data_IF_814600927662
#
_entry.id   IF_814600927662
#
_cell.length_a   1.000
_cell.length_b   1.000
_cell.length_c   1.000
_cell.angle_alpha   90.00
_cell.angle_beta   90.00
_cell.angle_gamma   90.00
#
_symmetry.space_group_name_H-M   'P 1'
#
loop_
_entity.id
_entity.type
_entity.pdbx_description
1 polymer ?
#
# COMPACT_ATOMS: atom_id res chain seq x y z
N UNK A 1 57.37 71.93 -26.98
CA UNK A 1 56.89 71.96 -25.26
C UNK A 1 55.59 71.27 -25.68
N UNK A 2 55.53 70.68 -24.53
CA UNK A 2 54.93 69.83 -24.83
C UNK A 2 53.66 69.14 -24.82
N UNK A 3 52.40 69.03 -25.31
CA UNK A 3 51.22 68.50 -25.75
C UNK A 3 51.32 67.31 -25.11
N UNK A 4 50.06 67.01 -24.08
CA UNK A 4 49.55 65.85 -23.81
C UNK A 4 48.59 65.34 -24.25
N UNK A 5 48.50 64.23 -25.26
CA UNK A 5 47.33 63.66 -26.05
C UNK A 5 46.67 62.79 -25.13
N UNK A 6 45.69 63.30 -24.13
CA UNK A 6 44.74 62.53 -23.26
C UNK A 6 43.58 61.52 -24.17
N UNK A 7 44.33 60.18 -24.25
CA UNK A 7 43.29 59.09 -24.23
C UNK A 7 42.11 58.75 -23.54
N UNK A 8 40.75 59.08 -23.99
CA UNK A 8 39.65 58.44 -23.09
C UNK A 8 39.65 56.86 -23.70
N UNK A 9 39.74 56.32 -23.03
CA UNK A 9 39.46 54.45 -22.97
C UNK A 9 37.90 54.79 -22.62
N UNK A 10 37.48 54.33 -23.90
CA UNK A 10 35.89 53.65 -23.20
C UNK A 10 35.84 52.43 -22.93
N UNK A 11 35.27 51.99 -21.63
CA UNK A 11 35.24 50.75 -21.05
C UNK A 11 33.69 50.27 -21.35
N UNK A 12 33.40 49.67 -22.67
CA UNK A 12 32.37 49.00 -23.00
C UNK A 12 32.11 47.72 -21.79
N UNK A 13 30.89 47.91 -20.61
CA UNK A 13 30.81 46.75 -19.35
C UNK A 13 29.71 46.21 -20.92
N UNK A 14 30.25 45.39 -20.89
CA UNK A 14 28.96 43.81 -21.45
C UNK A 14 28.47 43.85 -20.00
N UNK A 15 27.18 43.98 -20.05
CA UNK A 15 26.25 43.11 -19.04
C UNK A 15 25.71 42.04 -19.54
N UNK A 16 26.69 40.78 -19.19
CA UNK A 16 25.96 39.78 -19.35
C UNK A 16 24.60 39.43 -18.67
N UNK A 17 23.92 38.89 -19.20
CA UNK A 17 22.53 38.53 -18.18
C UNK A 17 22.37 37.24 -18.48
N UNK A 18 23.24 37.04 -17.11
CA UNK A 18 23.35 34.84 -16.61
C UNK A 18 21.71 35.25 -16.60
N UNK A 19 21.14 34.47 -17.44
CA UNK A 19 20.08 33.79 -17.96
C UNK A 19 20.15 32.66 -16.49
N UNK A 20 19.78 32.73 -15.73
CA UNK A 20 19.77 31.23 -14.22
C UNK A 20 19.05 30.46 -14.74
N UNK A 21 20.34 29.68 -14.57
CA UNK A 21 20.07 28.04 -14.78
C UNK A 21 18.35 28.03 -13.39
N UNK A 22 17.56 27.60 -14.19
CA UNK A 22 16.14 27.12 -13.77
C UNK A 22 16.31 26.49 -12.48
N UNK A 23 15.83 26.48 -11.70
CA UNK A 23 15.66 26.36 -10.11
C UNK A 23 15.40 24.62 -10.18
N UNK A 24 16.88 24.07 -9.84
CA UNK A 24 16.59 22.90 -9.52
C UNK A 24 15.73 22.32 -8.39
N UNK A 25 14.55 21.65 -8.86
CA UNK A 25 13.62 21.82 -7.95
C UNK A 25 14.37 21.14 -6.63
N UNK A 26 13.76 22.00 -5.61
CA UNK A 26 14.66 21.59 -4.38
C UNK A 26 13.39 20.59 -3.51
N UNK A 27 13.41 19.32 -3.73
CA UNK A 27 12.74 18.23 -2.88
C UNK A 27 13.18 17.83 -1.77
N UNK A 28 11.69 18.33 -1.03
CA UNK A 28 11.73 18.29 0.59
C UNK A 28 11.91 17.16 0.90
N UNK A 29 12.13 15.85 2.38
CA UNK A 29 12.44 14.70 2.68
C UNK A 29 11.92 14.64 3.81
N UNK A 30 10.99 13.40 4.24
CA UNK A 30 10.65 13.23 5.57
C UNK A 30 10.55 12.43 5.61
N UNK A 31 11.49 11.52 6.93
CA UNK A 31 11.07 10.24 7.31
C UNK A 31 10.65 10.28 8.50
N UNK A 32 9.93 8.75 9.19
CA UNK A 32 9.09 9.22 10.47
C UNK A 32 8.58 7.57 10.54
N UNK A 33 7.53 7.71 11.37
CA UNK A 33 6.62 6.50 11.56
C UNK A 33 5.37 7.06 11.68
N UNK A 34 3.93 6.00 10.77
CA UNK A 34 3.33 6.31 10.51
C UNK A 34 2.59 5.46 10.33
N UNK A 35 1.19 4.86 10.60
CA UNK A 35 0.12 3.40 11.21
C UNK A 35 1.10 2.38 12.08
N UNK A 36 1.92 2.85 12.03
CA UNK A 36 2.98 1.58 13.31
C UNK A 36 3.78 1.29 12.27
N UNK A 37 4.32 1.77 11.54
CA UNK A 37 5.00 1.17 10.63
C UNK A 37 6.29 2.18 9.95
N UNK A 38 7.53 2.44 8.82
CA UNK A 38 8.28 3.38 8.31
C UNK A 38 7.18 4.15 7.44
N UNK A 39 7.75 5.70 7.37
CA UNK A 39 7.26 6.49 6.31
C UNK A 39 8.30 7.22 5.80
N UNK A 40 8.19 7.81 4.58
CA UNK A 40 9.03 8.12 3.47
C UNK A 40 8.55 8.65 2.45
N UNK A 41 8.67 10.03 2.93
CA UNK A 41 8.24 11.24 1.99
C UNK A 41 9.13 12.12 0.78
N UNK A 42 9.31 12.10 -0.08
CA UNK A 42 9.91 12.78 -0.74
C UNK A 42 9.03 13.33 -2.13
N UNK A 43 9.42 14.80 -2.19
CA UNK A 43 8.15 15.86 -2.92
C UNK A 43 9.24 17.21 -3.18
N UNK A 44 8.81 17.25 -4.31
CA UNK A 44 8.69 19.35 -5.02
C UNK A 44 7.86 20.03 -3.97
N UNK A 45 8.22 20.04 -3.09
CA UNK A 45 7.19 20.89 -2.46
C UNK A 45 8.40 22.23 -2.06
N UNK A 46 7.34 23.62 -1.98
CA UNK A 46 8.20 24.85 -2.50
C UNK A 46 8.01 25.58 -1.24
N UNK A 47 8.18 26.31 -0.37
CA UNK A 47 8.29 26.75 0.72
C UNK A 47 7.57 25.88 1.93
N UNK A 48 7.59 24.76 1.68
CA UNK A 48 6.70 23.81 3.07
C UNK A 48 7.98 22.84 3.75
N UNK A 49 8.42 23.23 4.75
CA UNK A 49 9.75 22.79 5.47
C UNK A 49 9.24 21.29 5.66
N UNK A 50 10.30 20.31 6.16
CA UNK A 50 10.29 19.19 6.62
C UNK A 50 9.58 18.76 7.60
N UNK A 51 9.61 19.64 8.67
CA UNK A 51 8.68 19.40 10.17
C UNK A 51 7.13 20.22 9.30
N UNK A 52 6.62 20.98 8.69
CA UNK A 52 5.11 21.37 8.54
C UNK A 52 4.17 20.07 7.79
N UNK A 53 5.32 19.60 6.96
CA UNK A 53 5.11 18.01 5.95
C UNK A 53 5.05 17.35 7.01
N UNK A 54 5.92 16.54 7.67
CA UNK A 54 5.99 15.66 8.67
C UNK A 54 4.36 15.68 9.71
N UNK A 55 4.58 17.22 10.13
CA UNK A 55 3.07 17.49 10.79
C UNK A 55 1.56 17.09 10.59
N UNK A 56 1.69 17.60 9.07
CA UNK A 56 0.64 17.33 8.48
C UNK A 56 0.12 16.13 8.30
N UNK A 57 1.42 15.32 8.20
CA UNK A 57 1.03 13.74 7.91
C UNK A 57 0.73 13.01 8.80
N UNK A 58 1.62 13.33 10.37
CA UNK A 58 1.09 12.98 11.54
C UNK A 58 -0.81 13.18 12.07
N UNK A 59 -1.34 14.48 11.69
CA UNK A 59 -2.64 14.70 11.18
C UNK A 59 -3.28 13.85 10.57
N UNK A 60 -2.88 13.41 9.42
CA UNK A 60 -3.70 12.43 8.47
C UNK A 60 -3.70 10.80 9.21
N UNK A 61 -2.34 10.62 9.94
CA UNK A 61 -2.20 9.17 10.74
C UNK A 61 -3.56 9.42 11.55
N UNK A 62 -3.37 10.55 12.84
CA UNK A 62 -4.48 10.62 12.84
C UNK A 62 -6.00 9.97 12.92
N UNK A 63 -6.30 10.91 11.77
CA UNK A 63 -7.56 11.17 10.95
C UNK A 63 -7.76 9.34 10.49
N UNK A 64 -6.92 8.54 10.10
CA UNK A 64 -6.78 7.57 9.27
C UNK A 64 -6.93 6.60 10.74
N UNK A 65 -6.26 6.33 11.68
CA UNK A 65 -6.20 5.64 13.04
C UNK A 65 -8.00 5.66 13.45
N UNK A 66 -8.42 6.75 13.95
CA UNK A 66 -9.50 7.08 14.29
C UNK A 66 -10.81 6.60 13.48
N UNK A 67 -10.34 6.49 11.77
CA UNK A 67 -11.38 6.05 11.54
C UNK A 67 -11.47 4.39 11.05
N UNK A 68 -10.41 3.95 10.79
CA UNK A 68 -9.93 2.87 10.04
C UNK A 68 -9.54 1.38 10.87
N UNK A 69 -8.91 1.91 11.90
CA UNK A 69 -8.41 1.20 12.88
C UNK A 69 -9.06 0.32 13.78
N UNK A 70 -8.82 -1.28 13.24
CA UNK A 70 -9.29 -2.50 14.35
C UNK A 70 -8.80 -2.39 15.77
N UNK A 71 -7.83 -1.84 15.89
CA UNK A 71 -6.76 -1.92 17.28
C UNK A 71 -7.18 -1.02 17.85
N UNK A 72 -7.83 0.18 17.61
CA UNK A 72 -8.54 1.71 18.51
C UNK A 72 -9.35 1.03 18.35
N UNK A 73 -10.13 0.90 20.15
CA UNK A 73 -11.24 0.50 20.20
C UNK A 73 -12.41 1.89 20.07
N UNK A 74 -11.94 3.44 20.01
CA UNK A 74 -12.16 4.35 20.13
C UNK A 74 -12.99 4.52 18.38
N UNK A 75 -11.96 4.02 17.98
CA UNK A 75 -12.05 3.96 16.03
C UNK A 75 -13.62 3.73 15.70
N UNK A 76 -13.95 4.42 14.53
CA UNK A 76 -15.33 4.25 13.84
C UNK A 76 -15.50 3.00 13.16
N UNK A 77 -14.37 2.47 12.93
CA UNK A 77 -15.15 0.74 12.19
C UNK A 77 -14.77 -0.20 13.25
N UNK A 78 -14.24 0.18 14.67
CA UNK A 78 -14.48 -0.45 15.96
C UNK A 78 -15.64 -0.29 16.40
N UNK A 79 -16.32 1.01 16.36
CA UNK A 79 -17.53 1.24 16.71
C UNK A 79 -18.35 0.53 16.15
N UNK A 80 -18.52 0.21 14.69
CA UNK A 80 -19.33 -0.16 13.71
C UNK A 80 -18.98 -1.82 13.58
N UNK A 81 -18.00 -1.93 14.16
CA UNK A 81 -18.35 -3.76 13.74
C UNK A 81 -18.90 -3.94 15.13
N UNK A 82 -18.85 -3.10 16.88
CA UNK A 82 -19.42 -3.93 17.97
C UNK A 82 -21.05 -2.72 17.99
N UNK A 83 -21.67 -2.41 16.42
CA UNK A 83 -23.09 -2.04 16.69
C UNK A 83 -23.12 -0.91 17.19
N UNK A 84 -22.38 0.08 17.60
CA UNK A 84 -22.15 1.23 18.61
C UNK A 84 -22.72 2.50 17.76
N UNK A 85 -22.68 2.27 16.32
CA UNK A 85 -22.99 3.38 15.35
C UNK A 85 -23.37 2.41 14.31
N UNK A 86 -24.07 3.00 12.97
CA UNK A 86 -24.37 2.34 11.81
C UNK A 86 -23.75 3.51 10.75
N UNK A 87 -23.13 4.56 11.26
CA UNK A 87 -22.90 5.93 10.25
C UNK A 87 -21.78 5.84 9.63
N UNK A 88 -21.35 6.12 8.32
CA UNK A 88 -20.50 5.21 7.33
C UNK A 88 -19.75 6.88 6.64
N UNK A 89 -19.05 7.29 7.30
CA UNK A 89 -18.27 8.39 6.29
C UNK A 89 -16.91 7.80 5.16
N UNK A 90 -16.58 8.90 4.55
CA UNK A 90 -15.67 8.79 3.38
C UNK A 90 -14.53 7.49 3.59
N UNK A 91 -13.91 7.12 4.43
CA UNK A 91 -12.57 6.62 4.47
C UNK A 91 -13.31 5.26 4.67
N UNK A 92 -14.39 5.04 5.10
CA UNK A 92 -15.02 3.43 5.11
C UNK A 92 -16.11 3.01 4.07
N UNK A 93 -16.69 4.13 3.73
CA UNK A 93 -17.88 4.33 2.35
C UNK A 93 -16.35 3.83 1.19
N UNK A 94 -15.50 4.69 1.01
CA UNK A 94 -14.32 4.54 0.31
C UNK A 94 -13.63 2.76 0.00
N UNK A 95 -13.59 2.07 1.04
CA UNK A 95 -12.83 1.04 1.54
C UNK A 95 -13.77 -0.45 1.38
N UNK A 96 -14.86 0.45 1.76
CA UNK A 96 -15.79 -1.13 1.21
C UNK A 96 -16.42 -0.55 0.13
N UNK A 97 -16.30 0.13 -0.79
CA UNK A 97 -16.81 0.12 -2.05
C UNK A 97 -15.61 -0.31 -2.90
N UNK A 98 -14.42 -0.13 -2.80
CA UNK A 98 -13.02 -1.09 -3.20
C UNK A 98 -13.50 -2.29 -3.01
N UNK A 99 -13.59 -2.40 -1.95
CA UNK A 99 -13.64 -4.01 -1.57
C UNK A 99 -14.48 -5.18 -2.05
N UNK A 100 -15.45 -4.30 -1.96
CA UNK A 100 -16.67 -5.12 -2.71
C UNK A 100 -16.51 -5.19 -4.58
N UNK A 101 -15.91 -4.29 -4.70
CA UNK A 101 -15.77 -4.46 -6.67
C UNK A 101 -14.39 -5.68 -6.00
N UNK A 102 -13.27 -5.78 -5.78
CA UNK A 102 -12.06 -6.48 -5.80
C UNK A 102 -12.40 -8.00 -5.14
N UNK A 103 -13.45 -7.79 -4.55
CA UNK A 103 -14.21 -9.47 -3.57
C UNK A 103 -14.94 -10.11 -4.69
N UNK A 104 -15.73 -9.26 -5.89
CA UNK A 104 -16.76 -9.54 -7.26
C UNK A 104 -15.77 -10.38 -8.27
N UNK A 105 -14.44 -9.38 -8.38
CA UNK A 105 -13.03 -9.41 -9.28
C UNK A 105 -13.23 -11.05 -9.28
N UNK A 106 -12.81 -11.19 -7.40
CA UNK A 106 -12.15 -12.37 -6.47
C UNK A 106 -13.00 -13.85 -6.92
N UNK A 107 -14.01 -13.66 -7.39
CA UNK A 107 -14.85 -14.68 -6.81
C UNK A 107 -15.10 -14.91 -5.36
N UNK A 108 -14.76 -13.75 -4.48
CA UNK A 108 -15.36 -13.80 -3.14
C UNK A 108 -13.66 -14.64 -2.22
N UNK A 109 -12.81 -14.45 -3.01
CA UNK A 109 -11.60 -14.65 -2.40
C UNK A 109 -10.88 -13.95 -1.59
N UNK A 110 -11.42 -12.13 -1.87
CA UNK A 110 -11.23 -10.95 -1.38
C UNK A 110 -12.16 -10.60 -0.11
N UNK A 111 -12.55 -10.49 0.69
CA UNK A 111 -13.67 -9.92 1.94
C UNK A 111 -13.30 -9.41 2.95
N UNK A 112 -13.77 -8.04 3.06
CA UNK A 112 -13.34 -7.25 4.40
C UNK A 112 -14.03 -7.71 5.55
N UNK A 113 -15.06 -9.10 5.57
CA UNK A 113 -15.77 -9.14 6.45
C UNK A 113 -15.06 -10.35 7.24
N UNK A 114 -13.78 -10.63 7.26
CA UNK A 114 -13.29 -11.58 7.50
C UNK A 114 -12.69 -11.53 8.69
N UNK A 115 -12.86 -10.25 9.34
CA UNK A 115 -11.88 -10.12 11.23
C UNK A 115 -12.89 -11.31 11.69
N UNK A 116 -13.89 -11.63 11.91
CA UNK A 116 -13.84 -13.15 13.27
C UNK A 116 -13.27 -14.21 12.87
N UNK A 117 -12.78 -14.49 11.89
CA UNK A 117 -11.96 -15.44 11.25
C UNK A 117 -10.17 -15.14 11.53
N UNK A 118 -9.71 -13.78 11.14
CA UNK A 118 -9.04 -13.39 11.32
C UNK A 118 -8.35 -13.56 12.87
N UNK A 119 -9.45 -13.18 13.32
CA UNK A 119 -9.32 -13.55 15.33
C UNK A 119 -9.40 -14.47 15.69
N UNK A 120 -10.30 -15.42 15.32
CA UNK A 120 -10.34 -16.95 15.49
C UNK A 120 -8.53 -17.72 15.29
N UNK A 121 -7.91 -17.32 14.34
CA UNK A 121 -6.60 -17.95 14.33
C UNK A 121 -5.60 -16.95 14.99
N UNK A 122 -5.36 -15.97 15.58
CA UNK A 122 -5.20 -15.23 16.27
C UNK A 122 -4.43 -14.20 15.57
N UNK A 123 -4.59 -13.19 14.63
CA UNK A 123 -3.68 -12.21 13.82
C UNK A 123 -4.14 -10.93 13.84
N UNK A 124 -5.29 -10.65 15.06
CA UNK A 124 -5.63 -9.55 15.39
C UNK A 124 -6.00 -9.04 16.44
N UNK A 125 -4.25 -9.21 17.42
CA UNK A 125 -4.40 -8.94 18.60
C UNK A 125 -5.07 -10.43 19.55
N UNK A 126 -5.63 -11.03 19.30
CA UNK A 126 -6.49 -12.38 20.17
C UNK A 126 -5.34 -13.22 20.12
N UNK A 127 -5.34 -14.26 21.24
CA UNK A 127 -4.80 -16.02 20.85
C UNK A 127 -5.45 -16.71 20.10
N UNK A 128 -4.83 -17.33 19.39
CA UNK A 128 -5.36 -17.88 18.44
C UNK A 128 -5.91 -19.33 19.40
N UNK A 129 -7.40 -19.54 18.70
CA UNK A 129 -8.09 -20.95 18.84
C UNK A 129 -6.87 -22.07 18.53
N UNK A 130 -7.07 -23.16 19.30
CA UNK A 130 -6.17 -24.32 19.29
C UNK A 130 -7.15 -24.72 17.84
N UNK A 131 -8.72 -24.80 17.72
CA UNK A 131 -9.28 -25.46 16.55
C UNK A 131 -10.70 -24.41 16.46
N UNK A 132 -9.97 -23.21 15.98
CA UNK A 132 -11.15 -22.52 15.55
C UNK A 132 -12.97 -23.23 14.71
N UNK A 133 -13.80 -22.64 15.43
CA UNK A 133 -15.16 -23.49 14.88
C UNK A 133 -15.55 -22.54 13.57
N UNK A 134 -14.49 -23.09 12.42
CA UNK A 134 -15.01 -21.89 11.29
C UNK A 134 -16.31 -22.25 10.31
N UNK A 135 -16.67 -23.63 10.88
CA UNK A 135 -18.00 -23.32 10.00
C UNK A 135 -18.76 -22.34 10.65
N UNK A 136 -19.05 -22.61 12.02
CA UNK A 136 -19.88 -21.18 13.03
C UNK A 136 -19.64 -19.62 12.49
N UNK A 137 -18.31 -19.41 12.11
CA UNK A 137 -18.27 -18.24 11.91
C UNK A 137 -18.62 -18.20 10.38
N UNK A 138 -18.04 -18.75 9.52
CA UNK A 138 -18.45 -18.47 7.90
C UNK A 138 -20.22 -18.06 7.76
N UNK A 139 -20.86 -18.72 8.78
CA UNK A 139 -22.12 -18.61 8.62
C UNK A 139 -22.41 -16.81 8.97
N UNK A 140 -21.83 -16.12 9.39
CA UNK A 140 -21.55 -14.17 9.64
C UNK A 140 -20.27 -13.61 9.11
N UNK A 141 -19.30 -14.60 7.61
CA UNK A 141 -18.43 -14.04 6.90
C UNK A 141 -19.36 -13.91 5.74
N UNK A 142 -19.25 -12.83 4.89
CA UNK A 142 -19.63 -12.69 3.44
C UNK A 142 -20.00 -11.47 2.90
N UNK A 143 -19.21 -10.81 1.75
CA UNK A 143 -19.51 -9.45 1.29
C UNK A 143 -21.13 -8.80 0.83
N UNK A 144 -21.58 -10.40 0.89
CA UNK A 144 -23.05 -10.08 0.37
C UNK A 144 -24.29 -9.95 2.12
N UNK A 145 -23.44 -10.05 3.12
CA UNK A 145 -23.97 -9.76 4.44
C UNK A 145 -23.86 -8.22 4.85
N UNK A 146 -23.15 -7.26 4.26
CA UNK A 146 -22.99 -5.65 4.22
C UNK A 146 -23.21 -4.98 3.61
N UNK A 147 -23.60 -3.89 3.23
CA UNK A 147 -24.03 -3.14 2.15
C UNK A 147 -24.18 -1.61 2.97
N UNK A 148 -24.01 -0.40 2.43
CA UNK A 148 -24.23 0.78 2.47
C UNK A 148 -25.77 1.38 1.68
N UNK A 149 -26.42 1.75 2.70
CA UNK A 149 -27.63 2.50 2.52
C UNK A 149 -27.38 3.78 2.83
N UNK A 150 -28.04 4.96 2.56
CA UNK A 150 -28.40 6.26 3.17
C UNK A 150 -27.00 6.99 3.59
N UNK A 151 -25.66 6.28 3.59
CA UNK A 151 -24.72 6.42 4.84
C UNK A 151 -24.93 5.86 5.76
N UNK A 152 -25.43 4.93 6.21
CA UNK A 152 -25.13 3.78 6.54
C UNK A 152 -25.27 2.04 6.49
N UNK A 153 -24.56 1.52 7.37
CA UNK A 153 -23.98 0.36 7.53
C UNK A 153 -24.81 -0.59 7.48
N UNK A 154 -25.57 -1.12 6.76
CA UNK A 154 -26.50 -2.36 7.18
C UNK A 154 -25.53 -3.90 6.94
N UNK A 155 -26.08 -4.04 8.16
CA UNK A 155 -25.89 -5.76 8.41
C UNK A 155 -26.85 -6.37 8.35
N UNK A 156 -26.79 -8.07 7.62
CA UNK A 156 -27.60 -8.97 7.32
C UNK A 156 -27.41 -9.81 8.79
N UNK A 157 -26.66 -9.45 9.73
CA UNK A 157 -26.23 -10.31 11.74
C UNK A 157 -25.41 -9.46 12.19
N UNK A 158 -25.90 -9.32 12.69
CA UNK A 158 -25.07 -8.18 13.84
C UNK A 158 -23.28 -8.59 14.23
N UNK A 159 -23.02 -10.18 14.27
CA UNK A 159 -21.80 -10.36 14.11
C UNK A 159 -20.86 -10.47 12.98
N UNK A 160 -21.06 -9.87 12.07
CA UNK A 160 -21.09 -9.70 10.49
C UNK A 160 -19.59 -8.21 11.43
N UNK A 161 -18.56 -8.22 10.80
CA UNK A 161 -17.42 -7.61 11.36
C UNK A 161 -16.30 -7.41 10.44
N UNK A 162 -16.20 -5.83 10.22
CA UNK A 162 -15.10 -5.46 8.86
C UNK A 162 -13.54 -5.27 9.53
N UNK A 163 -12.89 -5.96 8.41
CA UNK A 163 -10.82 -5.57 8.73
C UNK A 163 -11.12 -5.11 6.94
N UNK A 164 -10.05 -3.58 7.65
CA UNK A 164 -9.33 -3.27 6.41
C UNK A 164 -8.06 -2.87 6.48
N UNK A 165 -7.29 -4.33 7.23
CA UNK A 165 -6.13 -4.34 6.91
C UNK A 165 -5.14 -4.70 5.93
N UNK A 166 -5.86 -5.20 5.18
CA UNK A 166 -5.69 -5.49 3.57
C UNK A 166 -5.69 -4.27 2.20
N UNK A 167 -6.31 -2.99 2.61
CA UNK A 167 -6.51 -1.74 1.61
C UNK A 167 -6.45 -1.07 2.23
N UNK A 168 -6.81 -0.19 3.93
CA UNK A 168 -6.17 0.95 4.50
C UNK A 168 -4.93 1.51 4.01
N UNK A 169 -4.01 0.99 4.27
CA UNK A 169 -2.70 1.26 4.40
C UNK A 169 -2.49 1.88 3.02
N UNK A 170 -2.76 1.30 1.78
CA UNK A 170 -2.45 1.85 0.75
C UNK A 170 -3.32 2.51 0.71
N UNK A 171 -4.66 2.87 0.43
CA UNK A 171 -5.54 3.85 0.87
C UNK A 171 -4.70 4.99 1.75
N UNK A 172 -4.70 5.27 2.65
CA UNK A 172 -3.59 6.29 3.95
C UNK A 172 -2.58 6.84 2.36
N UNK A 173 -1.90 5.99 2.28
CA UNK A 173 -0.76 6.06 1.15
C UNK A 173 -1.20 6.95 -0.32
N UNK A 174 -2.47 7.01 -0.68
CA UNK A 174 -3.29 7.75 -1.56
C UNK A 174 -3.63 8.98 -0.86
N UNK A 175 -4.22 8.95 0.30
CA UNK A 175 -4.52 10.04 1.31
C UNK A 175 -3.12 10.91 1.00
N UNK A 176 -2.26 10.43 1.38
CA UNK A 176 -0.71 11.54 1.62
C UNK A 176 -0.22 12.08 0.42
N UNK A 177 -0.62 11.02 -0.61
CA UNK A 177 -0.39 11.42 -2.03
C UNK A 177 -0.83 12.71 -2.69
N UNK A 178 -1.93 12.76 -1.84
CA UNK A 178 -3.13 13.76 -2.46
C UNK A 178 -2.92 14.80 -1.27
N UNK A 179 -2.33 14.70 -0.07
CA UNK A 179 -1.70 15.93 0.83
C UNK A 179 -0.69 16.63 -0.15
N UNK A 180 0.76 15.58 -0.43
CA UNK A 180 1.84 16.63 -1.32
C UNK A 180 1.47 17.02 -1.92
N UNK A 181 0.51 16.72 -3.21
CA UNK A 181 -0.39 17.44 -4.08
C UNK A 181 -0.95 19.44 -3.60
N UNK A 182 -1.47 18.95 -2.51
CA UNK A 182 -2.04 20.05 -1.95
C UNK A 182 -1.30 20.96 -1.51
N UNK A 183 0.27 20.93 -1.13
CA UNK A 183 1.06 21.74 -1.08
C UNK A 183 1.88 21.88 -2.55
N UNK A 184 1.30 21.84 -3.58
CA UNK A 184 1.79 22.15 -4.67
C UNK A 184 2.55 21.00 -5.58
N UNK A 185 3.16 19.77 -4.51
CA UNK A 185 3.78 18.78 -5.30
C UNK A 185 3.78 18.15 -6.67
N UNK A 186 4.36 18.48 -7.74
CA UNK A 186 3.85 17.68 -8.99
C UNK A 186 4.96 15.99 -9.31
N UNK A 187 5.60 16.22 -8.48
CA UNK A 187 7.05 14.99 -8.81
C UNK A 187 6.81 14.99 -7.41
N UNK A 188 6.34 13.40 -6.56
CA UNK A 188 6.72 13.05 -5.17
C UNK A 188 6.68 11.54 -5.39
N UNK A 189 7.37 10.58 -4.40
CA UNK A 189 7.25 9.46 -3.84
C UNK A 189 6.88 9.24 -2.36
N UNK A 190 5.72 8.91 -2.03
CA UNK A 190 5.37 8.84 -0.55
C UNK A 190 5.39 6.71 -0.31
N UNK A 191 5.80 6.79 1.05
CA UNK A 191 5.85 5.27 0.82
C UNK A 191 5.29 4.97 2.42
N UNK A 192 4.35 4.28 3.03
CA UNK A 192 4.06 3.93 4.22
C UNK A 192 4.19 2.49 4.41
N UNK A 193 5.72 1.84 4.95
CA UNK A 193 5.90 0.14 5.34
C UNK A 193 5.84 -0.77 3.97
N UNK A 194 6.26 0.06 2.53
CA UNK A 194 6.44 -0.53 1.07
C UNK A 194 5.54 -0.76 0.49
N UNK A 195 4.20 0.09 0.74
CA UNK A 195 2.96 0.69 0.10
C UNK A 195 3.50 1.92 -0.34
N UNK A 196 3.30 1.95 -2.00
CA UNK A 196 3.96 3.25 -2.59
C UNK A 196 2.83 3.55 -3.06
N UNK A 197 3.09 5.13 -3.20
CA UNK A 197 2.51 6.08 -4.82
C UNK A 197 3.93 6.78 -4.83
N UNK A 198 3.45 7.40 -6.20
CA UNK A 198 4.29 8.15 -6.93
C UNK A 198 3.98 8.67 -8.23
N UNK A 199 4.42 10.06 -8.48
CA UNK A 199 3.85 10.45 -9.29
C UNK A 199 4.88 11.50 -10.05
N UNK A 200 5.60 11.99 -11.29
CA UNK A 200 6.21 12.34 -12.19
C UNK A 200 7.40 11.99 -11.57
N UNK A 201 8.56 12.81 -11.61
CA UNK A 201 10.32 12.25 -11.83
C UNK A 201 11.00 12.22 -10.36
N UNK A 202 12.03 11.59 -10.22
CA UNK A 202 13.13 11.89 -9.04
C UNK A 202 13.56 12.97 -9.10
N UNK A 203 14.79 13.46 -7.96
CA UNK A 203 15.46 14.48 -8.24
C UNK A 203 16.49 14.34 -9.47
N UNK A 204 16.64 13.51 -10.01
CA UNK A 204 17.58 13.54 -11.10
C UNK A 204 16.74 13.27 -12.60
N UNK A 205 15.40 13.58 -12.75
CA UNK A 205 14.51 13.65 -13.50
C UNK A 205 14.01 12.43 -14.51
N UNK A 206 14.46 11.48 -13.53
CA UNK A 206 14.10 10.09 -13.65
C UNK A 206 13.05 9.29 -13.32
N UNK A 207 13.02 8.65 -13.77
CA UNK A 207 11.05 7.34 -12.91
C UNK A 207 12.03 7.24 -11.58
N UNK A 208 10.69 6.77 -10.84
CA UNK A 208 10.97 6.56 -9.53
C UNK A 208 11.85 4.96 -9.88
N UNK A 209 12.75 4.81 -8.49
CA UNK A 209 13.00 3.25 -8.53
C UNK A 209 12.81 2.73 -7.07
N UNK A 210 11.75 1.66 -7.17
CA UNK A 210 11.29 0.79 -5.55
C UNK A 210 11.50 -0.53 -6.16
N UNK A 211 12.33 -1.10 -4.65
CA UNK A 211 13.05 -2.36 -4.62
C UNK A 211 11.52 -3.36 -4.13
N UNK A 212 11.73 -4.85 -4.42
CA UNK A 212 10.95 -5.99 -4.40
C UNK A 212 11.88 -6.30 -3.20
N UNK A 213 11.47 -6.64 -2.14
CA UNK A 213 12.48 -7.41 -1.22
C UNK A 213 11.92 -9.29 -1.36
N UNK A 214 12.92 -9.88 -0.85
CA UNK A 214 13.08 -11.23 -0.96
C UNK A 214 12.26 -11.57 -0.32
N UNK A 215 11.32 -12.84 -0.07
CA UNK A 215 9.90 -13.03 0.78
C UNK A 215 11.14 -14.57 1.35
N UNK A 216 11.87 -14.48 2.00
CA UNK A 216 12.28 -15.68 3.39
C UNK A 216 11.26 -15.33 4.49
N UNK A 217 11.24 -16.54 5.26
CA UNK A 217 10.27 -16.26 6.92
C UNK A 217 11.39 -15.40 7.51
N UNK A 218 10.52 -14.49 8.21
CA UNK A 218 11.06 -13.88 9.18
C UNK A 218 11.69 -12.46 8.33
N UNK A 219 12.09 -12.02 6.87
CA UNK A 219 12.54 -11.02 6.66
C UNK A 219 11.79 -9.75 7.16
N UNK A 220 12.50 -9.15 7.93
CA UNK A 220 11.64 -8.09 8.37
C UNK A 220 12.91 -6.53 8.82
N UNK A 221 13.99 -6.74 7.49
CA UNK A 221 14.70 -5.66 7.31
C UNK A 221 14.18 -4.91 5.52
N UNK A 222 13.87 -3.94 6.17
CA UNK A 222 13.78 -2.77 4.97
C UNK A 222 14.55 -2.94 4.10
N UNK A 223 14.62 -3.37 2.49
CA UNK A 223 15.65 -2.44 1.60
C UNK A 223 16.69 -3.38 1.81
N UNK A 224 17.03 -4.23 2.85
CA UNK A 224 18.34 -4.81 2.52
C UNK A 224 18.14 -6.36 1.50
N UNK A 225 17.09 -6.85 1.44
CA UNK A 225 17.30 -7.60 0.37
C UNK A 225 16.53 -7.95 -0.37
N UNK A 226 16.88 -7.00 -1.32
CA UNK A 226 16.13 -6.79 -2.95
C UNK A 226 16.48 -8.02 -3.97
N UNK A 227 15.20 -8.57 -4.23
CA UNK A 227 14.92 -9.38 -5.33
C UNK A 227 14.61 -8.48 -6.87
N UNK A 228 14.50 -7.59 -6.83
CA UNK A 228 14.05 -7.02 -7.93
C UNK A 228 13.78 -4.79 -7.78
N UNK A 229 14.38 -4.50 -8.86
CA UNK A 229 13.84 -3.21 -8.81
C UNK A 229 12.75 -2.60 -9.43
N UNK A 230 12.03 -2.01 -9.76
CA UNK A 230 10.78 -1.44 -10.88
C UNK A 230 11.28 0.15 -11.00
N UNK A 231 10.75 0.67 -11.96
CA UNK A 231 10.67 1.77 -12.69
C UNK A 231 9.35 2.10 -12.25
N UNK A 232 8.69 3.34 -11.74
CA UNK A 232 7.35 3.93 -12.15
C UNK A 232 7.48 5.18 -11.98
N UNK A 233 6.46 6.17 -12.73
CA UNK A 233 6.66 7.82 -12.93
C UNK A 233 4.89 7.97 -12.46
N UNK A 234 3.87 6.95 -12.51
CA UNK A 234 2.66 7.43 -12.05
C UNK A 234 1.56 5.77 -11.50
N UNK A 235 1.58 6.05 -10.30
CA UNK A 235 0.50 5.21 -9.81
C UNK A 235 1.28 4.26 -8.54
N UNK A 236 0.58 3.52 -7.83
CA UNK A 236 0.68 2.92 -6.71
C UNK A 236 1.21 1.82 -7.29
N UNK A 237 1.92 0.93 -5.75
CA UNK A 237 3.25 -0.41 -5.71
C UNK A 237 2.64 -0.88 -4.15
N UNK A 238 1.93 -2.19 -4.40
CA UNK A 238 1.76 -2.59 -3.20
C UNK A 238 2.34 -4.25 -2.93
N UNK A 239 3.17 -4.74 -1.77
CA UNK A 239 3.74 -6.22 -1.70
C UNK A 239 2.80 -6.56 -0.50
N UNK A 240 1.56 -7.60 -0.94
CA UNK A 240 1.29 -8.69 0.15
C UNK A 240 2.01 -10.18 0.02
N UNK A 241 2.59 -10.53 1.26
CA UNK A 241 3.18 -11.99 1.49
C UNK A 241 2.82 -12.37 3.11
N UNK A 242 3.14 -13.87 2.66
CA UNK A 242 2.83 -14.76 3.95
C UNK A 242 3.81 -14.79 4.83
N UNK A 243 5.48 -14.37 4.63
CA UNK A 243 6.69 -14.94 4.86
C UNK A 243 7.01 -14.12 6.10
N UNK A 244 6.27 -13.04 6.69
CA UNK A 244 6.36 -12.10 7.59
C UNK A 244 5.53 -12.17 8.44
N UNK A 245 4.48 -12.70 8.91
CA UNK A 245 3.12 -12.99 9.67
C UNK A 245 2.74 -14.21 9.90
N UNK A 246 3.64 -14.83 10.77
CA UNK A 246 2.37 -16.60 10.52
C UNK A 246 3.12 -17.15 11.73
N UNK A 247 2.27 -18.18 12.03
CA UNK A 247 3.10 -19.50 13.06
C UNK A 247 2.85 -20.16 12.91
N UNK A 248 3.59 -21.71 13.81
CA UNK A 248 3.63 -23.43 13.51
C UNK A 248 1.99 -23.72 14.47
N UNK A 249 1.17 -24.12 14.01
CA UNK A 249 0.32 -24.65 14.87
C UNK A 249 1.47 -26.19 15.25
N UNK A 250 0.28 -27.08 16.12
CA UNK A 250 0.75 -27.84 17.28
C UNK A 250 1.33 -29.40 16.44
N UNK A 251 0.45 -28.96 14.98
CA UNK A 251 0.94 -30.12 13.96
C UNK A 251 2.37 -29.54 13.03
N UNK A 252 2.86 -28.42 13.60
CA UNK A 252 3.70 -27.80 12.68
C UNK A 252 3.72 -27.10 11.06
N UNK A 253 2.49 -27.17 11.00
CA UNK A 253 2.19 -26.42 9.83
C UNK A 253 1.65 -25.08 9.38
N UNK A 254 2.96 -24.34 8.77
CA UNK A 254 2.76 -23.12 8.50
C UNK A 254 1.18 -22.31 8.78
N UNK A 255 0.56 -21.61 9.74
CA UNK A 255 -0.68 -20.66 9.33
C UNK A 255 -0.47 -19.25 9.42
N UNK A 256 -0.67 -18.28 8.10
CA UNK A 256 -0.62 -17.12 7.63
C UNK A 256 -1.58 -16.58 8.29
N UNK A 257 -1.68 -14.90 8.05
CA UNK A 257 -2.43 -14.02 8.26
C UNK A 257 -3.16 -14.15 7.15
N UNK A 258 -3.46 -14.39 6.08
CA UNK A 258 -4.34 -14.05 5.02
C UNK A 258 -5.19 -15.44 5.45
N UNK A 259 -6.42 -14.90 4.99
CA UNK A 259 -7.21 -16.26 5.42
C UNK A 259 -8.36 -16.26 4.34
N UNK A 260 -8.63 -17.53 3.11
CA UNK A 260 -9.57 -17.39 2.31
C UNK A 260 -10.70 -17.43 3.08
N UNK A 261 -11.68 -16.10 3.00
CA UNK A 261 -13.21 -16.51 3.28
C UNK A 261 -13.84 -17.12 3.01
N UNK A 262 -13.91 -18.11 1.84
CA UNK A 262 -14.69 -19.23 1.31
C UNK A 262 -14.78 -20.12 2.55
N UNK A 263 -13.24 -20.69 2.69
CA UNK A 263 -12.96 -21.61 3.51
C UNK A 263 -12.63 -21.20 4.73
N UNK A 264 -12.48 -20.32 5.39
CA UNK A 264 -12.52 -20.00 6.96
C UNK A 264 -10.75 -20.14 7.26
N UNK A 265 -10.12 -20.85 6.25
CA UNK A 265 -8.58 -21.32 6.26
C UNK A 265 -8.01 -20.25 5.73
N UNK A 266 -6.18 -20.44 6.33
CA UNK A 266 -5.01 -19.39 6.15
C UNK A 266 -5.10 -20.25 4.89
N UNK A 267 -4.50 -19.09 3.96
CA UNK A 267 -4.41 -19.58 2.43
C UNK A 267 -3.05 -19.55 2.38
N UNK A 268 -2.07 -20.76 3.34
CA UNK A 268 -1.18 -20.97 2.91
C UNK A 268 -0.71 -21.94 1.15
N UNK A 269 -0.03 -21.41 0.48
CA UNK A 269 0.29 -21.24 -0.75
C UNK A 269 2.02 -21.64 -0.88
N UNK A 270 2.20 -21.94 -2.26
CA UNK A 270 3.67 -21.85 -2.62
C UNK A 270 4.01 -20.54 -3.33
N UNK A 271 2.70 -19.74 -3.42
CA UNK A 271 3.03 -18.42 -3.32
C UNK A 271 3.63 -17.21 -2.22
N UNK A 272 4.41 -16.66 -2.01
CA UNK A 272 4.92 -15.96 -0.99
C UNK A 272 4.85 -14.74 -1.22
N UNK A 273 4.67 -14.23 -2.49
CA UNK A 273 4.91 -12.59 -2.53
C UNK A 273 4.59 -12.57 -3.36
N UNK A 274 3.50 -11.34 -3.50
CA UNK A 274 2.53 -10.63 -4.62
C UNK A 274 2.88 -9.31 -4.48
N UNK A 275 3.85 -9.10 -5.78
CA UNK A 275 3.88 -7.34 -5.59
C UNK A 275 2.70 -7.20 -7.14
N UNK A 276 2.27 -5.75 -6.52
CA UNK A 276 1.26 -5.14 -7.75
C UNK A 276 1.42 -3.75 -8.30
N UNK A 277 1.15 -3.49 -9.28
CA UNK A 277 0.94 -1.99 -9.32
C UNK A 277 -0.53 -1.37 -10.46
N UNK A 278 -0.84 -0.11 -9.70
CA UNK A 278 -2.12 -0.32 -10.11
C UNK A 278 -1.90 1.45 -10.35
N UNK A 279 -3.18 2.03 -10.67
CA UNK A 279 -3.25 3.21 -10.59
C UNK A 279 -3.46 4.03 -9.05
N UNK A 280 -3.91 3.44 -8.52
CA UNK A 280 -4.25 3.69 -6.67
C UNK A 280 -3.33 2.82 -5.75
N UNK A 281 -2.71 3.06 -4.67
CA UNK A 281 -1.98 2.28 -3.78
C UNK A 281 -3.08 0.96 -3.13
N UNK A 282 -4.35 2.12 -2.92
CA UNK A 282 -5.25 0.88 -2.19
C UNK A 282 -5.46 -0.02 -3.23
N UNK A 283 -5.56 0.18 -4.32
CA UNK A 283 -5.39 -1.05 -5.49
C UNK A 283 -4.88 -2.36 -5.52
N UNK A 284 -4.02 -1.48 -5.66
CA UNK A 284 -2.20 -2.72 -5.87
C UNK A 284 -2.78 -3.10 -4.14
N UNK A 285 -3.01 -2.81 -3.18
CA UNK A 285 -2.70 -3.36 -1.72
C UNK A 285 -3.71 -4.62 -1.86
N UNK A 286 -5.33 -4.10 -1.96
CA UNK A 286 -6.65 -4.87 -2.34
C UNK A 286 -6.04 -5.93 -3.26
N UNK A 287 -5.58 -5.82 -4.83
CA UNK A 287 -5.06 -6.93 -5.23
C UNK A 287 -3.86 -7.69 -4.99
N UNK A 288 -2.93 -7.37 -4.36
CA UNK A 288 -1.83 -8.17 -3.44
C UNK A 288 -2.43 -8.90 -2.91
N UNK A 289 -3.33 -8.76 -2.22
CA UNK A 289 -4.00 -9.39 -0.68
C UNK A 289 -5.12 -10.64 -1.19
N UNK A 290 -5.77 -10.04 -2.62
CA UNK A 290 -6.83 -10.82 -3.19
C UNK A 290 -5.65 -11.80 -3.65
N UNK A 291 -4.70 -11.64 -4.91
CA UNK A 291 -3.83 -12.75 -4.96
C UNK A 291 -3.25 -13.96 -4.14
N UNK A 292 -2.63 -13.09 -3.51
CA UNK A 292 -2.43 -13.97 -2.00
C UNK A 292 -3.21 -14.95 -1.46
N UNK A 293 -4.38 -14.44 -1.47
CA UNK A 293 -5.87 -14.97 -0.86
C UNK A 293 -6.09 -16.54 -1.75
N UNK A 294 -5.92 -16.23 -2.79
CA UNK A 294 -6.23 -17.60 -4.15
C UNK A 294 -5.21 -18.44 -3.73
N UNK A 295 -4.20 -18.04 -3.48
CA UNK A 295 -2.80 -19.13 -3.35
C UNK A 295 -2.38 -19.10 -5.35
N UNK A 296 -1.43 -20.13 -5.49
CA UNK A 296 -0.42 -19.74 -6.73
C UNK A 296 -1.35 -20.47 -7.79
N UNK A 297 -2.23 -21.53 -7.72
CA UNK A 297 -2.65 -21.60 -9.08
C UNK A 297 -3.30 -20.95 -9.74
N UNK A 298 -4.57 -20.59 -8.47
CA UNK A 298 -5.80 -20.23 -8.78
C UNK A 298 -4.97 -18.15 -9.23
N UNK A 299 -4.30 -17.45 -8.39
CA UNK A 299 -3.59 -16.30 -8.71
C UNK A 299 -3.07 -16.57 -10.48
N UNK A 300 -2.32 -17.81 -10.69
CA UNK A 300 -1.83 -17.56 -12.22
C UNK A 300 -3.25 -17.98 -13.12
N UNK A 301 -3.76 -18.66 -12.85
CA UNK A 301 -5.13 -18.17 -13.92
C UNK A 301 -6.01 -17.51 -13.99
N UNK A 302 -5.98 -16.47 -12.66
CA UNK A 302 -6.64 -15.14 -13.33
C UNK A 302 -6.27 -13.96 -13.63
N UNK A 303 -4.90 -14.26 -13.15
CA UNK A 303 -3.94 -13.39 -13.94
C UNK A 303 -3.94 -13.34 -15.60
N UNK A 304 -4.07 -14.88 -16.04
CA UNK A 304 -4.16 -14.91 -17.49
C UNK A 304 -5.45 -13.98 -18.28
N UNK A 305 -6.66 -13.59 -17.06
CA UNK A 305 -7.78 -13.49 -17.82
C UNK A 305 -7.57 -11.16 -17.36
N UNK A 306 -6.49 -11.24 -16.98
CA UNK A 306 -6.44 -9.38 -16.68
C UNK A 306 -5.18 -9.42 -17.46
N UNK A 307 -5.15 -9.23 -18.89
CA UNK A 307 -4.07 -8.82 -19.62
C UNK A 307 -3.54 -7.39 -18.66
N UNK A 308 -3.63 -6.38 -18.84
CA UNK A 308 -3.30 -5.18 -18.53
C UNK A 308 -2.90 -4.98 -16.73
N UNK A 309 -3.11 -6.22 -16.34
CA UNK A 309 -2.80 -6.28 -14.77
C UNK A 309 -0.96 -6.48 -14.66
N UNK A 310 -0.75 -5.66 -13.70
CA UNK A 310 0.67 -5.51 -13.47
C UNK A 310 1.50 -6.19 -12.15
N UNK A 311 1.23 -7.20 -12.27
CA UNK A 311 2.03 -8.37 -11.42
C UNK A 311 3.52 -8.85 -11.23
N UNK A 312 4.24 -9.33 -10.21
CA UNK A 312 5.10 -9.74 -9.92
C UNK A 312 4.99 -10.74 -8.64
N UNK A 313 5.02 -12.32 -9.16
CA UNK A 313 5.09 -13.06 -7.97
C UNK A 313 6.17 -13.65 -8.43
N UNK A 314 6.06 -13.72 -6.42
CA UNK A 314 7.19 -14.66 -6.28
C UNK A 314 6.90 -16.27 -5.52
N UNK A 315 7.36 -17.28 -5.52
CA UNK A 315 6.58 -18.63 -5.54
C UNK A 315 8.31 -19.58 -5.31
N UNK A 316 7.60 -20.29 -4.25
CA UNK A 316 8.67 -21.44 -3.50
C UNK A 316 8.54 -22.46 -4.44
N UNK A 317 9.92 -22.61 -4.95
CA UNK A 317 10.49 -23.70 -5.79
C UNK A 317 11.02 -25.50 -4.82
N UNK A 318 10.53 -26.24 -5.17
CA UNK A 318 10.83 -27.74 -4.72
C UNK A 318 12.53 -27.59 -4.15
N UNK A 319 13.22 -27.05 -4.96
CA UNK A 319 15.10 -26.89 -4.62
C UNK A 319 15.03 -25.94 -3.62
N UNK A 320 14.06 -25.69 -2.59
CA UNK A 320 14.68 -24.33 -1.35
C UNK A 320 15.21 -23.24 -2.11
N UNK A 321 14.37 -22.98 -3.76
CA UNK A 321 14.46 -21.69 -4.34
C UNK A 321 13.09 -20.82 -4.48
N UNK A 322 13.38 -19.91 -5.47
CA UNK A 322 11.98 -18.97 -5.86
C UNK A 322 12.02 -19.43 -7.25
N UNK A 323 11.24 -19.43 -7.68
CA UNK A 323 10.23 -19.34 -9.44
C UNK A 323 9.78 -17.82 -9.23
N UNK A 324 9.89 -16.94 -10.02
CA UNK A 324 9.40 -15.66 -10.58
C UNK A 324 8.49 -16.02 -11.70
N UNK A 325 7.11 -15.38 -11.74
CA UNK A 325 6.41 -14.64 -12.52
C UNK A 325 6.08 -13.65 -12.54
N UNK A 326 6.30 -12.71 -13.76
CA UNK A 326 6.14 -11.63 -14.48
C UNK A 326 5.06 -11.09 -15.30
N UNK A 327 3.50 -10.54 -14.78
CA UNK A 327 2.96 -10.29 -16.20
C UNK A 327 3.01 -9.46 -17.19
N UNK A 328 3.03 -9.27 -17.96
CA UNK A 328 3.38 -8.76 -19.83
C UNK A 328 3.51 -7.61 -19.43
N UNK A 329 2.53 -7.13 -18.74
CA UNK A 329 2.23 -5.20 -18.57
C UNK A 329 3.00 -5.09 -17.30
N UNK A 330 3.46 -5.98 -16.52
CA UNK A 330 4.80 -5.67 -15.36
C UNK A 330 5.98 -5.53 -15.59
N UNK A 331 6.23 -6.48 -17.25
CA UNK A 331 8.11 -6.72 -17.32
C UNK A 331 8.24 -4.83 -18.15
N UNK A 332 7.61 -4.33 -18.81
CA UNK A 332 8.32 -2.83 -18.62
C UNK A 332 8.69 -1.90 -17.65
N UNK A 333 7.98 -2.62 -16.53
CA UNK A 333 8.90 -1.65 -15.74
C UNK A 333 9.98 -2.02 -14.81
N UNK A 334 10.42 -3.64 -14.83
CA UNK A 334 11.55 -4.50 -14.02
C UNK A 334 12.67 -3.70 -14.80
N UNK A 335 13.59 -3.45 -13.73
CA UNK A 335 15.01 -2.77 -14.48
C UNK A 335 16.19 -3.93 -13.83
N UNK A 336 16.49 -3.69 -15.36
CA UNK A 336 18.21 -4.66 -15.68
C UNK A 336 18.89 -4.38 -14.58
#
# INVERSE_FOLDING_TARGET
MTEKLIRKVWIAVSAAILWGCGDASSYTAVDGVMLGTTLHITADVQGVSAQELYAAAMELDREAKASMSIFDPGSLLSRLNRNETDSVYRHIAFNLHLADSIGALSGGRYDVTVKPLVEAWGFAGRQAERHPDVDSILAFVGREKVRVEEGRLVKADPRVQLDFNSIAKGYTVDLLARLVESFGARNYIVDIGGEVRCKGGNRQGGPWRIGIETPFDGNMSDGEYVQKRIRLTDGGLATSGNYRRFYLDADGNKVAHTIDPRTGRSAVSRLLSVTVAAPTCAEADALGTMFLAMGADDALKAVRTMPDVKVYFILADEADGYEEYISPAMEAMIMQ
#
